data_IF_798721336806
#
_entry.id   IF_798721336806
#
_cell.length_a   1.000
_cell.length_b   1.000
_cell.length_c   1.000
_cell.angle_alpha   90.00
_cell.angle_beta   90.00
_cell.angle_gamma   90.00
#
_symmetry.space_group_name_H-M   'P 1'
#
loop_
_entity.id
_entity.type
_entity.pdbx_description
1 polymer ?
#
# COMPACT_ATOMS: atom_id res chain seq x y z
N UNK A 1 -45.16 -7.77 -1.65
CA UNK A 1 -44.07 -6.95 -1.42
C UNK A 1 -42.93 -7.47 -1.29
N UNK A 2 -42.21 -7.22 -2.08
CA UNK A 2 -40.73 -7.80 -1.83
C UNK A 2 -39.69 -6.86 -1.23
N UNK A 3 -39.54 -7.59 -0.16
CA UNK A 3 -38.50 -6.56 0.67
C UNK A 3 -37.59 -6.82 -0.13
N UNK A 4 -37.23 -5.01 -0.21
CA UNK A 4 -36.14 -4.15 -0.92
C UNK A 4 -35.20 -4.42 -0.02
N UNK A 5 -34.02 -5.85 0.22
CA UNK A 5 -32.86 -5.63 0.75
C UNK A 5 -31.80 -4.17 0.91
N UNK A 6 -32.10 -3.44 2.48
CA UNK A 6 -31.81 -1.88 2.13
C UNK A 6 -30.25 -2.20 1.98
N UNK A 7 -29.79 -1.87 0.54
CA UNK A 7 -28.14 -1.61 0.07
C UNK A 7 -27.13 -0.70 1.23
N UNK A 8 -27.52 -0.40 2.57
CA UNK A 8 -26.90 -0.22 3.75
C UNK A 8 -26.21 -0.98 4.55
N UNK A 9 -24.74 -1.05 4.25
CA UNK A 9 -23.91 -1.15 5.01
C UNK A 9 -24.10 -1.36 6.25
N UNK A 10 -23.96 -1.65 7.20
CA UNK A 10 -24.38 -1.60 8.91
C UNK A 10 -22.77 -0.57 9.45
N UNK A 11 -22.77 0.22 9.98
CA UNK A 11 -21.51 1.17 10.28
C UNK A 11 -20.34 0.24 10.82
N UNK A 12 -20.73 -0.76 11.19
CA UNK A 12 -19.55 -1.68 11.73
C UNK A 12 -18.64 -2.29 10.52
N UNK A 13 -19.49 -2.32 9.38
CA UNK A 13 -18.56 -2.98 7.88
C UNK A 13 -18.05 -1.51 7.24
N UNK A 14 -18.39 -0.22 7.08
CA UNK A 14 -17.73 0.48 6.78
C UNK A 14 -16.39 0.72 8.11
N UNK A 15 -16.59 0.43 9.30
CA UNK A 15 -15.13 1.08 10.01
C UNK A 15 -13.91 -0.03 9.50
N UNK A 16 -12.38 0.22 9.07
CA UNK A 16 -11.66 -0.04 8.85
C UNK A 16 -11.18 -1.21 9.87
N UNK A 17 -10.29 -2.26 9.87
CA UNK A 17 -9.81 -2.97 11.19
C UNK A 17 -8.19 -2.87 10.92
N UNK A 18 -7.27 -3.13 11.46
CA UNK A 18 -5.85 -2.56 11.50
C UNK A 18 -5.23 -3.58 10.26
N UNK A 19 -6.13 -4.50 10.02
CA UNK A 19 -5.50 -5.55 9.03
C UNK A 19 -6.07 -5.05 7.45
N UNK A 20 -7.17 -3.93 7.75
CA UNK A 20 -7.33 -3.45 6.14
C UNK A 20 -6.61 -2.27 5.72
N UNK A 21 -5.76 -1.90 6.90
CA UNK A 21 -4.45 -0.74 6.95
C UNK A 21 -3.11 -1.28 6.06
N UNK A 22 -2.95 -2.71 6.13
CA UNK A 22 -2.04 -3.43 6.05
C UNK A 22 -2.12 -4.05 4.32
N UNK A 23 -1.33 -3.67 3.26
CA UNK A 23 -0.97 -4.28 2.09
C UNK A 23 -0.18 -5.50 1.94
N UNK A 24 -0.02 -6.50 1.74
CA UNK A 24 0.93 -7.42 1.82
C UNK A 24 1.28 -7.84 0.02
N UNK A 25 2.81 -8.22 -0.09
CA UNK A 25 2.88 -8.20 -1.61
C UNK A 25 4.42 -9.22 -1.73
N UNK A 26 4.30 -10.17 -2.31
CA UNK A 26 5.20 -11.07 -2.68
C UNK A 26 6.73 -9.56 -3.22
N UNK A 27 8.15 -10.01 -2.62
CA UNK A 27 9.16 -9.34 -3.33
C UNK A 27 9.45 -9.58 -4.65
N UNK A 28 9.20 -10.60 -5.10
CA UNK A 28 9.34 -10.77 -7.15
C UNK A 28 8.45 -10.10 -7.77
N UNK A 29 6.69 -9.58 -7.13
CA UNK A 29 6.42 -9.03 -7.70
C UNK A 29 6.45 -7.58 -7.71
N UNK A 30 6.95 -6.65 -6.75
CA UNK A 30 6.88 -5.20 -6.41
C UNK A 30 8.02 -4.56 -7.16
N UNK A 31 8.14 -3.76 -7.78
CA UNK A 31 9.32 -2.94 -7.90
C UNK A 31 9.77 -1.94 -7.91
N UNK A 32 10.91 -1.67 -6.80
CA UNK A 32 10.71 -0.79 -6.14
C UNK A 32 12.05 0.51 -7.15
N UNK A 33 11.21 1.58 -7.76
CA UNK A 33 11.44 2.80 -8.48
C UNK A 33 11.90 3.83 -7.82
N UNK A 34 13.06 4.78 -8.64
CA UNK A 34 12.53 6.08 -7.75
C UNK A 34 11.51 6.99 -8.12
N UNK A 35 10.90 7.79 -7.12
CA UNK A 35 9.51 8.44 -7.85
C UNK A 35 9.55 9.48 -9.03
N UNK A 36 8.68 9.21 -10.32
CA UNK A 36 8.74 9.82 -11.09
C UNK A 36 8.25 10.99 -10.72
N UNK A 37 8.76 11.65 -12.28
CA UNK A 37 8.37 13.46 -12.64
C UNK A 37 7.47 13.81 -12.60
N UNK A 38 6.17 12.77 -12.51
CA UNK A 38 4.71 13.43 -12.58
C UNK A 38 4.13 13.27 -11.30
N UNK A 39 4.68 12.32 -10.10
CA UNK A 39 4.46 13.08 -8.91
C UNK A 39 5.04 14.41 -8.33
N UNK A 40 5.88 14.92 -8.88
CA UNK A 40 6.68 16.06 -8.56
C UNK A 40 5.38 17.00 -8.40
N UNK A 41 4.60 17.22 -9.91
CA UNK A 41 3.92 18.34 -9.53
C UNK A 41 2.79 18.76 -8.30
N UNK A 42 2.68 19.38 -7.51
CA UNK A 42 1.46 19.54 -5.89
C UNK A 42 1.75 18.69 -5.30
N UNK A 43 2.54 17.80 -4.75
CA UNK A 43 2.33 16.85 -3.55
C UNK A 43 3.85 17.45 -2.33
N UNK A 44 3.06 18.11 -1.89
CA UNK A 44 4.12 18.60 -0.99
C UNK A 44 4.94 17.68 0.08
N UNK A 45 4.63 16.30 -0.09
CA UNK A 45 5.30 14.97 0.58
C UNK A 45 6.24 14.10 0.13
N UNK A 46 7.06 14.42 -1.10
CA UNK A 46 7.62 13.34 -1.92
C UNK A 46 8.54 14.25 -2.64
N UNK A 47 9.79 13.44 -1.92
CA UNK A 47 11.11 14.15 -2.58
C UNK A 47 12.00 13.82 -3.71
N UNK A 48 12.25 14.23 -4.38
CA UNK A 48 12.75 14.10 -5.74
C UNK A 48 13.74 12.75 -6.15
N UNK A 49 14.93 12.50 -4.75
CA UNK A 49 15.70 11.41 -5.01
C UNK A 49 15.10 9.83 -4.42
N UNK A 50 13.84 10.16 -4.04
CA UNK A 50 13.08 8.81 -3.09
C UNK A 50 12.73 7.92 -3.98
N UNK A 51 12.36 6.64 -3.19
CA UNK A 51 12.21 5.56 -3.82
C UNK A 51 10.92 5.30 -3.60
N UNK A 52 9.83 4.89 -4.57
CA UNK A 52 8.59 4.13 -4.53
C UNK A 52 8.58 2.84 -4.70
N UNK A 53 7.46 2.16 -4.09
CA UNK A 53 7.29 0.90 -4.43
C UNK A 53 6.28 0.57 -5.89
N UNK A 54 6.04 0.09 -6.63
CA UNK A 54 5.51 -0.31 -7.59
C UNK A 54 4.82 -1.64 -8.01
N UNK A 55 3.75 -1.54 -8.15
CA UNK A 55 2.39 -2.91 -8.22
C UNK A 55 1.99 -2.83 -9.64
N UNK A 56 2.19 -3.80 -10.56
CA UNK A 56 2.33 -3.14 -11.98
C UNK A 56 0.67 -3.92 -12.14
N UNK A 57 -0.20 -3.70 -13.15
CA UNK A 57 -1.53 -3.79 -12.89
C UNK A 57 -1.80 -5.19 -13.74
N UNK A 58 -0.66 -5.59 -14.39
CA UNK A 58 -0.49 -7.00 -15.11
C UNK A 58 -0.25 -8.02 -13.94
N UNK A 59 0.38 -7.85 -12.80
CA UNK A 59 0.22 -8.65 -11.73
C UNK A 59 -0.99 -8.46 -10.59
N UNK A 60 -1.54 -7.39 -10.50
CA UNK A 60 -2.79 -7.31 -9.76
C UNK A 60 -3.60 -8.03 -10.62
N UNK A 61 -3.98 -7.83 -11.81
CA UNK A 61 -5.25 -9.08 -12.44
C UNK A 61 -4.96 -10.12 -13.05
N UNK A 62 -4.07 -10.09 -12.24
CA UNK A 62 -3.38 -11.95 -12.80
C UNK A 62 -3.66 -12.11 -11.23
N UNK A 63 -3.33 -11.81 -10.28
CA UNK A 63 -3.41 -12.42 -8.52
C UNK A 63 -4.46 -11.76 -7.93
N UNK A 64 -5.63 -12.80 -7.31
CA UNK A 64 -6.65 -12.87 -6.55
C UNK A 64 -6.20 -12.35 -5.36
N UNK A 65 -5.12 -12.83 -4.87
CA UNK A 65 -4.54 -12.54 -4.01
C UNK A 65 -4.27 -10.96 -3.55
N UNK A 66 -3.60 -10.08 -4.80
CA UNK A 66 -4.05 -8.50 -4.72
C UNK A 66 -5.14 -7.95 -4.98
N UNK A 67 -6.08 -8.76 -5.33
CA UNK A 67 -7.51 -7.97 -6.07
C UNK A 67 -8.58 -8.03 -4.32
N UNK A 68 -7.91 -9.02 -3.67
CA UNK A 68 -9.10 -9.06 -2.25
C UNK A 68 -8.19 -8.24 -1.49
N UNK A 69 -7.21 -7.22 -1.91
CA UNK A 69 -7.00 -5.67 -1.02
C UNK A 69 -7.36 -4.71 -1.55
N UNK A 70 -7.69 -4.68 -3.10
CA UNK A 70 -8.26 -3.16 -3.66
C UNK A 70 -8.95 -2.91 -3.00
N UNK A 71 -10.05 -3.10 -2.15
CA UNK A 71 -10.89 -2.48 -1.96
C UNK A 71 -10.79 -1.51 -0.84
N UNK A 72 -9.36 -1.94 -0.15
CA UNK A 72 -9.27 -0.81 1.32
C UNK A 72 -7.80 0.77 0.37
N UNK A 73 -7.37 0.30 -0.23
CA UNK A 73 -6.23 0.32 -1.46
C UNK A 73 -5.54 1.74 -0.92
N UNK A 74 -6.97 2.48 -0.94
CA UNK A 74 -6.90 3.82 -0.56
C UNK A 74 -6.14 4.42 0.78
N UNK A 75 -6.67 3.50 1.80
CA UNK A 75 -6.53 3.91 3.12
C UNK A 75 -4.72 2.80 4.24
N UNK A 76 -4.03 1.94 3.03
CA UNK A 76 -3.08 1.88 3.19
C UNK A 76 -2.05 2.54 3.95
N UNK A 77 -1.78 2.01 5.53
CA UNK A 77 -0.59 2.74 6.18
C UNK A 77 0.59 2.35 5.85
N UNK A 78 0.39 0.67 5.71
CA UNK A 78 1.95 -0.14 5.72
C UNK A 78 2.13 -0.99 4.71
N UNK A 79 2.98 -1.20 3.82
CA UNK A 79 3.48 -2.34 3.22
C UNK A 79 4.13 -3.18 3.21
N UNK A 80 3.81 -4.67 3.55
CA UNK A 80 4.21 -5.66 3.90
C UNK A 80 4.92 -6.69 3.15
N UNK A 81 6.12 -6.93 2.89
CA UNK A 81 7.41 -7.39 1.34
C UNK A 81 7.46 -8.46 2.21
N UNK A 82 6.95 -9.67 1.29
CA UNK A 82 6.56 -11.59 1.84
C UNK A 82 7.74 -12.05 0.63
N UNK A 83 8.88 -12.70 1.64
CA UNK A 83 9.39 -13.92 0.25
C UNK A 83 8.56 -15.20 -0.07
N UNK A 84 8.97 -15.53 -0.79
CA UNK A 84 8.54 -16.89 -1.09
C UNK A 84 7.58 -18.06 -0.51
N UNK A 85 8.43 -17.72 0.69
CA UNK A 85 7.52 -18.85 2.01
C UNK A 85 6.69 -18.07 3.50
N UNK A 86 6.12 -16.77 1.93
CA UNK A 86 4.84 -16.12 3.04
C UNK A 86 5.58 -15.51 4.08
N UNK A 87 6.45 -15.27 4.45
CA UNK A 87 7.35 -14.71 5.54
C UNK A 87 7.78 -13.09 5.70
N UNK A 88 7.30 -12.25 6.38
CA UNK A 88 7.71 -10.93 6.25
C UNK A 88 8.61 -10.35 6.48
N UNK A 89 9.49 -9.97 5.33
CA UNK A 89 10.87 -9.83 5.39
C UNK A 89 11.21 -7.87 5.52
N UNK A 90 10.26 -6.98 5.14
CA UNK A 90 10.41 -5.98 5.04
C UNK A 90 8.67 -5.05 5.40
N UNK A 91 8.76 -4.00 6.15
CA UNK A 91 7.72 -3.57 6.68
C UNK A 91 8.01 -2.32 6.00
N UNK A 92 6.99 -0.85 5.48
CA UNK A 92 7.92 0.30 5.26
C UNK A 92 6.20 0.77 5.33
N UNK A 93 6.04 2.02 6.17
CA UNK A 93 5.31 2.44 6.46
C UNK A 93 5.01 3.32 5.01
N UNK A 94 3.60 3.44 5.31
CA UNK A 94 3.27 3.77 3.49
C UNK A 94 2.58 5.82 3.92
N UNK A 95 2.44 7.10 3.05
CA UNK A 95 2.03 7.90 2.97
C UNK A 95 0.80 7.84 2.73
N UNK A 96 0.95 7.18 1.33
CA UNK A 96 -0.16 7.33 0.23
C UNK A 96 0.13 6.56 -0.80
N UNK A 97 -1.35 5.74 -1.54
CA UNK A 97 -1.03 4.77 -2.33
C UNK A 97 -1.74 5.47 -3.51
N UNK A 98 -1.04 5.49 -4.60
CA UNK A 98 -1.30 6.28 -6.01
C UNK A 98 -1.89 5.28 -7.06
N UNK A 99 -2.64 4.73 -7.70
CA UNK A 99 -3.38 4.10 -8.41
C UNK A 99 -3.29 5.05 -10.17
N UNK A 100 -2.31 4.63 -10.89
CA UNK A 100 -2.00 5.20 -11.98
C UNK A 100 -3.55 4.74 -12.88
N UNK A 101 -3.45 5.56 -13.93
CA UNK A 101 -4.94 5.08 -15.00
C UNK A 101 -4.47 3.61 -15.71
N UNK A 102 -3.72 3.13 -15.72
CA UNK A 102 -3.79 2.17 -16.16
C UNK A 102 -3.97 0.80 -15.19
N UNK A 103 -3.72 1.48 -13.67
CA UNK A 103 -4.04 0.50 -12.29
C UNK A 103 -3.12 -0.40 -11.96
N UNK A 104 -2.25 0.40 -12.33
CA UNK A 104 -0.56 -0.03 -11.35
C UNK A 104 -0.87 0.74 -9.75
N UNK A 105 -0.59 0.04 -8.54
CA UNK A 105 -0.55 0.96 -7.95
C UNK A 105 1.16 1.53 -7.07
N UNK A 106 1.31 2.46 -6.76
CA UNK A 106 2.14 3.44 -6.89
C UNK A 106 2.04 3.76 -5.07
N UNK A 107 3.08 3.25 -4.19
CA UNK A 107 3.04 3.33 -2.44
C UNK A 107 4.02 4.49 -2.41
N UNK A 108 3.74 5.37 -1.64
CA UNK A 108 4.80 6.28 -1.49
C UNK A 108 5.06 6.09 0.11
N UNK A 109 6.32 6.23 -0.02
CA UNK A 109 7.11 5.86 1.51
C UNK A 109 6.35 7.14 2.52
N UNK A 110 6.15 6.66 3.59
CA UNK A 110 6.00 7.73 4.65
C UNK A 110 7.48 7.78 5.39
N UNK A 111 8.39 8.60 4.99
CA UNK A 111 10.10 9.07 5.58
C UNK A 111 9.80 9.30 6.75
N UNK A 112 9.25 10.29 7.50
CA UNK A 112 9.61 10.29 9.20
C UNK A 112 9.54 8.97 9.63
N UNK A 113 8.02 8.12 9.31
CA UNK A 113 8.10 7.33 9.68
C UNK A 113 8.81 6.11 9.66
N UNK A 114 9.19 5.87 8.43
CA UNK A 114 10.51 5.10 8.11
C UNK A 114 11.82 5.46 9.21
N UNK A 115 12.29 6.64 8.62
CA UNK A 115 13.48 7.09 9.64
C UNK A 115 13.05 7.15 11.64
N UNK A 116 11.75 7.16 11.79
CA UNK A 116 12.03 6.96 13.17
C UNK A 116 11.79 5.52 13.57
N UNK A 117 11.35 4.34 12.91
CA UNK A 117 11.72 3.55 12.73
C UNK A 117 12.88 2.85 12.95
N UNK A 118 13.83 3.12 12.01
CA UNK A 118 14.90 2.58 11.92
C UNK A 118 15.81 3.37 12.65
N UNK A 119 15.83 4.66 13.13
CA UNK A 119 16.67 5.20 14.35
C UNK A 119 15.99 4.41 15.63
N UNK A 120 14.81 4.06 16.30
CA UNK A 120 14.15 3.38 17.39
C UNK A 120 15.33 1.90 16.94
N UNK A 121 15.02 1.36 16.11
CA UNK A 121 15.84 -0.07 16.22
C UNK A 121 17.41 -0.11 16.14
N UNK A 122 18.28 0.75 15.67
CA UNK A 122 19.10 1.27 15.86
C UNK A 122 19.94 1.58 16.99
N UNK A 123 18.55 2.11 18.16
CA UNK A 123 19.00 2.59 19.51
C UNK A 123 18.75 1.64 20.40
N UNK A 124 18.16 0.47 19.87
CA UNK A 124 17.80 -0.85 20.93
C UNK A 124 18.59 -1.80 20.38
N UNK A 125 20.28 -1.87 19.63
CA UNK A 125 20.74 -2.63 19.33
C UNK A 125 22.26 -2.26 20.17
#
# INVERSE_FOLDING_TARGET
MNNQESNLYPVRDLVLKEKDLIFTVYRKDIIKSRVSRKMRKGKSGVIESEYCYCLSEKIIKKKRFYQNQLPNARYIKKLCILNNERRIVQEIPILRVIQSRSGALNFGIDRQAFTENLTRQATKK
#
